data_IF_595857107647
#
_entry.id   IF_595857107647
#
_cell.length_a   1.000
_cell.length_b   1.000
_cell.length_c   1.000
_cell.angle_alpha   90.00
_cell.angle_beta   90.00
_cell.angle_gamma   90.00
#
_symmetry.space_group_name_H-M   'P 1'
#
loop_
_entity.id
_entity.type
_entity.pdbx_description
1 polymer ?
#
# COMPACT_ATOMS: atom_id res chain seq x y z
N UNK A 1 9.84 -10.01 12.72
CA UNK A 1 10.70 -9.29 11.75
C UNK A 1 10.50 -9.84 10.27
N UNK A 2 10.22 -8.94 8.83
CA UNK A 2 9.46 -8.95 7.79
C UNK A 2 10.85 -9.77 7.23
N UNK A 3 11.64 -9.81 7.38
CA UNK A 3 12.79 -10.53 6.54
C UNK A 3 13.01 -11.89 6.98
N UNK A 4 13.01 -12.34 8.38
CA UNK A 4 13.10 -13.63 8.58
C UNK A 4 11.60 -14.59 8.09
N UNK A 5 10.49 -14.06 8.10
CA UNK A 5 9.56 -14.17 7.38
C UNK A 5 9.54 -14.50 5.91
N UNK A 6 9.86 -13.72 5.38
CA UNK A 6 10.02 -13.56 3.37
C UNK A 6 11.13 -14.63 3.70
N UNK A 7 12.69 -14.62 4.66
CA UNK A 7 13.34 -16.25 4.03
C UNK A 7 12.79 -17.20 4.44
N UNK A 8 12.11 -17.64 5.24
CA UNK A 8 11.35 -18.80 5.70
C UNK A 8 10.52 -18.90 4.74
N UNK A 9 9.46 -18.15 3.63
CA UNK A 9 8.47 -17.66 2.47
C UNK A 9 9.67 -18.21 1.08
N UNK A 10 10.65 -17.48 1.21
CA UNK A 10 11.55 -18.21 0.28
C UNK A 10 12.19 -19.91 -0.09
N UNK A 11 12.56 -19.79 0.76
CA UNK A 11 12.73 -21.41 0.83
C UNK A 11 11.22 -22.72 0.86
N UNK A 12 9.93 -21.91 1.34
CA UNK A 12 8.93 -23.09 1.20
C UNK A 12 8.22 -22.61 -0.12
N UNK A 13 8.60 -21.94 -1.03
CA UNK A 13 7.82 -21.57 -2.24
C UNK A 13 8.35 -21.17 -3.39
N UNK A 14 7.94 -21.57 -4.76
CA UNK A 14 9.06 -21.57 -5.94
C UNK A 14 8.56 -21.08 -6.73
N UNK A 15 7.23 -20.23 -6.55
CA UNK A 15 6.54 -19.14 -7.33
C UNK A 15 5.79 -17.31 -6.76
N UNK A 16 5.69 -17.53 -5.99
CA UNK A 16 4.96 -16.47 -5.34
C UNK A 16 6.32 -15.53 -5.29
N UNK A 17 5.67 -14.13 -5.22
CA UNK A 17 6.70 -13.33 -5.29
C UNK A 17 6.87 -12.48 -3.88
N UNK A 18 7.90 -11.91 -3.44
CA UNK A 18 8.33 -12.13 -1.93
C UNK A 18 8.41 -10.51 -1.52
N UNK A 19 8.08 -9.62 -0.61
CA UNK A 19 8.27 -8.59 -0.45
C UNK A 19 8.07 -8.11 0.88
N UNK A 20 8.55 -6.76 1.72
CA UNK A 20 8.21 -6.11 2.47
C UNK A 20 6.64 -4.89 1.87
N UNK A 21 5.80 -5.10 2.46
CA UNK A 21 4.55 -3.92 1.94
C UNK A 21 4.07 -3.08 3.60
N UNK A 22 4.69 -2.56 4.23
CA UNK A 22 6.27 -1.76 3.62
C UNK A 22 7.11 -1.52 4.54
N UNK A 23 8.55 -1.15 4.30
CA UNK A 23 9.42 -0.56 5.13
C UNK A 23 9.68 1.12 5.29
N UNK A 24 10.21 1.36 6.11
CA UNK A 24 10.35 2.40 6.53
C UNK A 24 11.81 3.36 6.72
N UNK A 25 12.55 4.38 5.98
CA UNK A 25 13.83 4.86 6.51
C UNK A 25 13.96 5.38 7.68
N UNK A 26 12.87 5.61 8.04
CA UNK A 26 12.76 6.00 9.34
C UNK A 26 12.88 4.87 10.94
N UNK A 27 12.20 3.96 10.37
CA UNK A 27 12.72 2.96 11.43
C UNK A 27 13.59 1.93 11.04
N UNK A 28 14.39 1.65 10.11
CA UNK A 28 15.46 0.75 9.18
C UNK A 28 16.27 1.46 8.97
N UNK A 29 17.57 1.57 8.38
CA UNK A 29 18.46 2.20 7.55
C UNK A 29 18.81 1.57 6.46
N UNK A 30 18.72 2.38 4.88
CA UNK A 30 18.67 1.72 4.03
C UNK A 30 19.53 1.21 3.47
N UNK A 31 20.69 1.13 3.68
CA UNK A 31 21.45 -0.23 3.73
C UNK A 31 21.46 -1.55 4.33
N UNK A 32 21.22 -1.29 5.34
CA UNK A 32 20.70 -2.67 5.84
C UNK A 32 19.20 -3.57 5.42
N UNK A 33 18.66 -2.34 4.93
CA UNK A 33 17.41 -2.82 4.21
C UNK A 33 17.72 -3.17 2.92
N UNK A 34 18.73 -3.32 2.31
CA UNK A 34 19.16 -3.13 0.95
C UNK A 34 20.28 -5.28 1.35
N UNK A 35 20.55 -4.60 2.23
CA UNK A 35 21.13 -6.48 2.08
C UNK A 35 20.39 -7.60 2.68
N UNK A 36 19.66 -7.00 3.26
CA UNK A 36 18.28 -7.86 3.75
C UNK A 36 17.56 -8.34 2.68
N UNK A 37 17.39 -7.51 1.55
CA UNK A 37 16.35 -7.91 0.18
C UNK A 37 16.91 -8.97 -0.39
N UNK A 38 18.48 -8.11 -0.45
CA UNK A 38 19.63 -9.14 -1.24
C UNK A 38 19.46 -10.48 -0.51
N UNK A 39 19.72 -10.58 0.53
CA UNK A 39 20.12 -12.01 1.00
C UNK A 39 18.83 -12.50 0.88
N UNK A 40 17.67 -12.20 0.96
CA UNK A 40 16.08 -12.84 0.58
C UNK A 40 16.20 -13.44 -0.85
N UNK A 41 16.30 -12.48 -1.57
CA UNK A 41 16.15 -12.86 -3.26
C UNK A 41 17.62 -13.63 -3.45
N UNK A 42 18.60 -13.60 -3.12
CA UNK A 42 19.19 -15.04 -3.13
C UNK A 42 19.02 -16.60 -2.64
N UNK A 43 18.01 -16.11 -1.89
CA UNK A 43 17.13 -17.77 -1.71
C UNK A 43 15.78 -18.14 -2.59
N UNK A 44 15.43 -16.59 -3.11
CA UNK A 44 14.04 -16.72 -4.54
C UNK A 44 14.67 -15.72 -5.66
N UNK A 45 15.46 -16.10 -6.27
CA UNK A 45 15.98 -15.52 -6.99
C UNK A 45 14.96 -15.00 -8.54
N UNK A 46 14.88 -13.45 -8.45
CA UNK A 46 14.06 -13.11 -8.75
C UNK A 46 12.82 -12.90 -8.49
N UNK A 47 12.20 -13.44 -7.62
CA UNK A 47 10.67 -13.39 -7.25
C UNK A 47 10.77 -12.03 -5.97
N UNK A 48 11.74 -11.21 -5.93
CA UNK A 48 11.48 -10.60 -4.42
C UNK A 48 11.86 -9.00 -5.49
N UNK A 49 10.80 -8.01 -4.31
CA UNK A 49 10.95 -6.67 -4.39
C UNK A 49 11.08 -5.82 -3.17
N UNK A 50 11.29 -4.83 -3.51
CA UNK A 50 11.43 -4.11 -1.62
C UNK A 50 10.43 -2.91 -1.95
N UNK A 51 8.98 -2.90 -0.85
CA UNK A 51 8.28 -1.95 -0.87
C UNK A 51 8.57 -0.89 0.42
N UNK A 52 8.89 0.39 -0.16
CA UNK A 52 8.97 1.53 0.64
C UNK A 52 7.79 2.67 0.95
N UNK A 53 8.09 2.99 2.45
CA UNK A 53 6.92 4.07 2.46
C UNK A 53 7.43 5.00 3.39
N UNK A 54 6.45 6.26 3.86
CA UNK A 54 7.29 7.59 4.78
C UNK A 54 6.50 6.56 6.09
N UNK A 55 6.11 5.87 6.20
CA UNK A 55 5.31 5.05 7.59
C UNK A 55 4.59 5.82 7.97
N UNK A 56 3.42 5.59 8.55
CA UNK A 56 2.56 6.07 9.55
C UNK A 56 2.40 5.94 10.84
N UNK A 57 1.02 4.94 11.22
CA UNK A 57 0.73 4.15 12.38
C UNK A 57 1.66 3.57 13.13
N UNK A 58 2.33 3.01 12.56
CA UNK A 58 3.96 1.88 13.41
C UNK A 58 4.91 3.02 13.69
N UNK A 59 5.25 4.10 13.07
CA UNK A 59 6.48 4.79 13.10
C UNK A 59 5.60 6.05 14.55
N UNK A 60 4.16 6.53 13.81
CA UNK A 60 3.75 7.13 15.04
C UNK A 60 3.87 6.86 16.54
N UNK A 61 3.21 5.64 16.61
CA UNK A 61 2.95 4.64 17.61
C UNK A 61 4.75 4.14 18.42
N UNK A 62 5.55 4.74 17.39
CA UNK A 62 6.97 4.46 18.43
C UNK A 62 7.45 5.80 18.53
N UNK A 63 6.17 6.51 18.52
CA UNK A 63 7.13 8.09 18.81
C UNK A 63 7.65 8.90 17.90
N UNK A 64 7.87 8.33 16.91
CA UNK A 64 8.27 9.35 15.70
C UNK A 64 7.68 9.66 14.66
N UNK A 65 8.03 10.62 14.03
CA UNK A 65 7.61 11.15 13.30
C UNK A 65 7.62 9.72 11.53
N UNK A 66 6.84 10.25 10.59
CA UNK A 66 6.99 9.61 9.44
C UNK A 66 8.08 10.35 8.26
N UNK A 67 8.35 9.38 7.72
CA UNK A 67 10.01 10.33 6.67
C UNK A 67 9.21 10.93 5.83
N UNK A 68 10.09 12.49 5.73
CA UNK A 68 9.66 13.00 4.81
C UNK A 68 9.98 12.74 3.04
N UNK A 69 8.87 13.44 2.24
CA UNK A 69 9.40 12.93 1.37
C UNK A 69 10.71 12.94 0.11
N UNK A 70 11.40 13.94 0.75
CA UNK A 70 12.92 13.93 0.47
C UNK A 70 13.78 12.79 1.11
N UNK A 71 13.27 12.31 2.34
CA UNK A 71 14.00 11.68 2.81
C UNK A 71 13.71 10.42 2.40
N UNK A 72 12.79 10.28 2.24
CA UNK A 72 12.17 9.07 0.98
C UNK A 72 13.35 8.60 -0.23
N UNK A 73 13.06 9.94 -0.80
CA UNK A 73 13.32 9.91 -2.38
C UNK A 73 14.95 9.64 -1.98
N UNK A 74 15.79 10.41 -1.08
CA UNK A 74 17.53 10.16 -0.70
C UNK A 74 17.55 8.34 -0.41
N UNK A 75 16.77 7.90 0.70
CA UNK A 75 16.86 6.48 0.51
C UNK A 75 16.92 5.43 -0.12
N UNK A 76 15.60 5.94 -1.24
CA UNK A 76 15.62 5.01 -2.27
C UNK A 76 16.47 5.44 -3.17
N UNK A 77 17.17 6.11 -3.69
CA UNK A 77 18.33 6.00 -4.78
C UNK A 77 19.47 5.45 -4.42
N UNK A 78 19.73 6.09 -2.31
CA UNK A 78 20.98 4.94 -1.99
C UNK A 78 20.59 3.75 -2.21
N UNK A 79 19.05 3.11 -1.80
CA UNK A 79 19.15 1.45 -2.00
C UNK A 79 18.81 1.44 -3.23
N UNK A 80 18.47 1.73 -4.45
CA UNK A 80 18.95 1.35 -5.56
C UNK A 80 20.27 0.85 -6.28
N UNK A 81 21.01 2.15 -5.47
CA UNK A 81 22.47 1.94 -6.08
C UNK A 81 23.07 1.00 -5.38
N UNK A 82 22.63 0.80 -4.39
CA UNK A 82 24.07 -0.53 -3.42
C UNK A 82 23.04 -1.89 -4.03
N UNK A 83 22.01 -1.93 -4.28
CA UNK A 83 21.53 -2.94 -5.23
C UNK A 83 21.73 -3.56 -6.26
N UNK A 84 22.36 -2.76 -7.11
CA UNK A 84 23.38 -2.49 -8.55
C UNK A 84 24.16 -2.61 -8.18
N UNK A 85 24.93 -2.60 -6.69
CA UNK A 85 26.41 -2.95 -6.78
C UNK A 85 27.51 -1.88 -6.80
N UNK A 86 26.68 -0.65 -6.57
CA UNK A 86 27.84 0.58 -7.41
C UNK A 86 28.45 0.75 -5.50
N UNK A 87 29.57 1.58 -6.12
CA UNK A 87 29.97 1.97 -4.87
C UNK A 87 29.35 3.57 -4.47
N UNK A 88 28.39 3.98 -3.12
CA UNK A 88 28.15 4.67 -2.37
C UNK A 88 28.85 5.88 -1.26
N UNK A 89 29.13 7.29 -1.58
CA UNK A 89 28.96 7.83 -0.26
C UNK A 89 28.34 8.07 0.64
N UNK A 90 28.50 7.67 1.65
CA UNK A 90 28.04 8.24 2.91
C UNK A 90 28.42 8.71 3.66
N UNK A 91 29.11 9.81 4.01
CA UNK A 91 29.19 10.10 4.92
C UNK A 91 30.87 9.74 5.71
N UNK A 92 31.49 8.62 4.94
CA UNK A 92 32.56 7.84 5.64
C UNK A 92 33.95 8.14 5.07
N UNK A 93 34.86 7.24 5.79
CA UNK A 93 36.09 7.75 5.31
C UNK A 93 36.31 6.73 4.04
N UNK A 94 35.42 5.74 3.50
CA UNK A 94 35.83 4.81 2.44
C UNK A 94 34.08 4.71 1.44
N UNK A 95 33.58 4.87 0.43
CA UNK A 95 32.74 4.49 -0.29
C UNK A 95 32.24 3.30 0.24
N UNK A 96 30.78 3.03 0.89
CA UNK A 96 30.33 2.30 0.80
C UNK A 96 29.73 1.41 -0.24
N UNK A 97 29.70 -0.37 -0.49
CA UNK A 97 29.48 -1.18 -1.35
C UNK A 97 28.92 -2.41 -1.18
N UNK A 98 27.85 -2.90 -1.47
CA UNK A 98 26.64 -3.72 -1.52
C UNK A 98 27.47 -5.18 -2.33
N UNK A 99 28.47 -6.37 -1.33
CA UNK A 99 29.33 -7.14 -2.08
C UNK A 99 28.52 -7.98 -2.92
N UNK A 100 27.22 -8.43 -2.24
CA UNK A 100 26.65 -9.40 -2.69
C UNK A 100 24.91 -8.82 -3.65
N UNK A 101 25.27 -7.77 -3.79
CA UNK A 101 24.05 -6.77 -4.55
C UNK A 101 23.21 -7.75 -5.62
N UNK A 102 22.18 -7.55 -5.82
CA UNK A 102 21.41 -7.92 -6.32
C UNK A 102 20.17 -7.25 -6.70
N UNK A 103 19.66 -7.17 -8.60
CA UNK A 103 18.81 -6.34 -8.73
C UNK A 103 17.13 -6.33 -8.21
N UNK A 104 17.21 -5.99 -6.88
CA UNK A 104 15.59 -6.24 -6.33
C UNK A 104 15.55 -4.76 -6.74
N UNK A 105 13.70 -4.81 -7.53
CA UNK A 105 13.46 -3.92 -7.78
C UNK A 105 12.53 -2.85 -6.76
N UNK A 106 12.84 -1.83 -6.41
CA UNK A 106 12.51 -0.65 -5.25
C UNK A 106 11.26 -0.22 -5.83
N UNK A 107 9.72 -0.16 -4.93
CA UNK A 107 8.66 0.19 -5.00
C UNK A 107 8.51 0.83 -3.93
N UNK A 108 7.47 2.56 -4.19
CA UNK A 108 6.88 3.36 -3.60
C UNK A 108 5.57 2.90 -3.01
N UNK A 109 4.98 2.65 -2.06
CA UNK A 109 3.77 2.76 -1.70
C UNK A 109 3.42 4.73 -1.23
N UNK A 110 2.54 5.01 -2.02
CA UNK A 110 2.15 6.79 -1.79
C UNK A 110 0.60 6.56 -1.98
N UNK A 111 0.11 7.97 -1.52
CA UNK A 111 -1.27 8.49 -1.35
C UNK A 111 -1.28 9.75 -2.33
N UNK A 112 -0.59 10.61 -1.08
CA UNK A 112 -0.35 12.36 -1.64
C UNK A 112 0.53 12.10 -3.55
N UNK A 113 0.16 14.02 -3.59
CA UNK A 113 0.50 13.69 -5.08
C UNK A 113 1.99 14.03 -5.38
N UNK A 114 2.73 14.61 -4.07
CA UNK A 114 4.16 14.46 -3.55
C UNK A 114 4.79 13.27 -4.07
N UNK A 115 4.25 12.15 -3.46
CA UNK A 115 4.93 11.44 -2.66
C UNK A 115 5.25 10.20 -4.44
N UNK A 116 3.39 10.64 -5.16
CA UNK A 116 3.56 9.61 -6.11
C UNK A 116 4.26 10.23 -7.32
N UNK A 117 4.50 11.53 -7.40
CA UNK A 117 5.61 12.91 -8.50
C UNK A 117 6.69 11.88 -7.82
N UNK A 118 7.29 11.78 -6.81
CA UNK A 118 8.19 11.13 -6.09
C UNK A 118 9.10 9.71 -6.77
N UNK A 119 7.80 8.84 -6.32
CA UNK A 119 8.06 7.71 -7.10
C UNK A 119 8.21 7.50 -8.62
N UNK A 120 7.42 7.91 -9.23
CA UNK A 120 7.84 8.28 -10.58
C UNK A 120 8.89 8.87 -11.16
N UNK A 121 9.36 9.81 -10.32
CA UNK A 121 11.19 9.93 -10.62
C UNK A 121 11.93 9.00 -10.25
N UNK A 122 11.91 8.06 -9.49
CA UNK A 122 12.98 7.32 -8.99
C UNK A 122 12.71 6.17 -8.78
N UNK A 123 11.45 5.39 -8.25
CA UNK A 123 10.60 3.82 -8.00
C UNK A 123 10.67 3.01 -9.34
N UNK A 124 10.95 1.74 -9.23
CA UNK A 124 10.46 0.95 -10.22
C UNK A 124 9.28 0.70 -10.62
N UNK A 125 8.45 0.58 -9.33
CA UNK A 125 7.04 0.61 -9.32
C UNK A 125 6.31 1.39 -8.16
N UNK A 126 5.29 1.62 -8.46
CA UNK A 126 4.19 2.51 -7.29
C UNK A 126 2.81 1.73 -6.56
N UNK A 127 2.88 1.02 -5.29
CA UNK A 127 1.73 1.30 -4.62
C UNK A 127 1.36 2.19 -4.32
N UNK A 128 -0.10 2.13 -4.97
CA UNK A 128 -0.83 3.54 -5.04
C UNK A 128 -2.32 3.02 -3.57
N UNK A 129 -2.50 3.78 -2.96
CA UNK A 129 -3.42 3.60 -2.00
C UNK A 129 -4.97 4.44 -2.06
N UNK A 130 -5.29 4.85 -2.89
CA UNK A 130 -6.06 5.57 -2.86
C UNK A 130 -7.86 5.31 -3.25
N UNK A 131 -8.25 4.02 -2.47
CA UNK A 131 -9.59 3.53 -2.98
C UNK A 131 -9.61 2.96 -4.18
N UNK A 132 -10.54 2.53 -4.79
CA UNK A 132 -11.43 1.84 -5.62
C UNK A 132 -11.93 3.11 -6.86
N UNK A 133 -12.08 3.73 -6.30
CA UNK A 133 -13.05 5.07 -6.97
C UNK A 133 -12.01 5.67 -8.57
N UNK A 134 -12.38 5.53 -9.61
CA UNK A 134 -11.83 5.87 -10.96
C UNK A 134 -11.07 7.19 -11.07
N UNK A 135 -11.55 8.13 -10.67
CA UNK A 135 -11.17 9.54 -10.60
C UNK A 135 -9.63 9.34 -9.72
N UNK A 136 -9.71 8.72 -8.61
CA UNK A 136 -8.99 9.11 -7.63
C UNK A 136 -7.80 8.15 -8.11
N UNK A 137 -8.13 6.99 -8.56
CA UNK A 137 -6.97 6.15 -9.34
C UNK A 137 -6.47 6.56 -10.51
N UNK A 138 -7.25 7.52 -11.41
CA UNK A 138 -6.28 8.06 -12.62
C UNK A 138 -5.71 9.35 -12.38
N UNK A 139 -5.88 10.29 -11.45
CA UNK A 139 -5.14 11.11 -10.50
C UNK A 139 -4.02 10.97 -10.40
N UNK A 140 -4.18 9.97 -9.18
CA UNK A 140 -3.28 8.77 -9.09
C UNK A 140 -1.83 8.42 -9.85
N UNK A 141 -2.71 7.47 -11.20
CA UNK A 141 -1.52 7.09 -11.79
C UNK A 141 -1.04 8.51 -12.73
N UNK A 142 -1.57 9.73 -12.92
CA UNK A 142 -1.51 10.40 -13.83
C UNK A 142 -0.06 11.26 -13.25
N UNK A 143 0.05 11.56 -11.86
CA UNK A 143 1.10 11.95 -10.97
C UNK A 143 2.15 11.46 -10.72
N UNK A 144 2.14 9.68 -10.72
CA UNK A 144 2.95 9.24 -11.32
C UNK A 144 3.92 9.25 -12.19
N UNK A 145 3.16 9.42 -13.62
CA UNK A 145 3.67 9.96 -14.74
C UNK A 145 3.99 11.06 -15.04
N UNK A 146 3.49 11.97 -14.60
CA UNK A 146 4.48 13.40 -14.51
C UNK A 146 5.53 12.84 -13.67
N UNK A 147 5.84 12.64 -12.99
CA UNK A 147 7.40 12.11 -11.89
C UNK A 147 8.22 11.57 -12.67
N UNK A 148 7.63 10.80 -13.51
CA UNK A 148 8.80 9.79 -14.42
C UNK A 148 9.06 11.17 -16.02
N UNK A 149 8.15 11.58 -16.25
CA UNK A 149 8.62 12.71 -17.38
C UNK A 149 9.66 13.69 -16.51
N UNK A 150 9.27 14.14 -15.57
CA UNK A 150 10.16 15.03 -14.92
C UNK A 150 11.68 14.96 -14.53
N UNK A 151 12.03 13.25 -14.85
CA UNK A 151 13.01 13.37 -14.74
C UNK A 151 13.36 12.06 -15.99
N UNK A 152 13.19 12.43 -17.36
CA UNK A 152 13.31 12.45 -18.29
C UNK A 152 13.10 10.74 -18.55
N UNK A 153 12.40 9.71 -17.80
CA UNK A 153 12.17 8.54 -17.82
C UNK A 153 10.76 8.57 -18.44
N UNK A 154 10.47 6.87 -19.43
CA UNK A 154 9.59 6.41 -19.91
C UNK A 154 8.31 6.26 -18.52
N UNK A 155 7.05 6.78 -18.76
CA UNK A 155 6.25 6.57 -17.67
C UNK A 155 5.61 5.11 -18.10
N UNK A 156 5.80 4.19 -18.88
CA UNK A 156 5.26 3.26 -19.55
C UNK A 156 6.63 1.86 -18.61
N UNK A 157 7.49 2.31 -17.92
CA UNK A 157 8.93 1.57 -17.24
C UNK A 157 8.01 1.25 -15.51
N UNK A 158 6.99 2.00 -15.57
CA UNK A 158 6.73 2.18 -13.87
C UNK A 158 5.96 1.19 -13.91
N UNK A 159 6.11 0.27 -13.12
CA UNK A 159 4.58 -0.42 -12.68
C UNK A 159 3.77 0.32 -11.84
N UNK A 160 3.16 -0.26 -11.73
CA UNK A 160 1.16 0.65 -10.82
C UNK A 160 0.89 -0.79 -10.20
N UNK A 161 1.22 -0.87 -9.16
CA UNK A 161 0.26 -1.70 -7.94
C UNK A 161 -1.08 -1.02 -7.33
N UNK A 162 -2.08 -1.50 -7.11
CA UNK A 162 -3.26 -1.00 -6.27
C UNK A 162 -3.53 -1.54 -5.08
N UNK A 163 -3.31 -0.76 -3.92
CA UNK A 163 -3.80 -1.63 -2.52
C UNK A 163 -5.36 -1.36 -2.42
N UNK A 164 -6.07 -2.09 -2.43
CA UNK A 164 -7.07 -2.10 -2.07
C UNK A 164 -7.97 -2.58 -0.48
N UNK A 165 -8.28 -2.15 0.45
CA UNK A 165 -8.40 -2.59 2.14
C UNK A 165 -10.21 -3.43 1.40
N UNK A 166 -9.90 -4.58 1.76
CA UNK A 166 -10.72 -5.80 1.32
C UNK A 166 -11.55 -6.26 2.69
N UNK A 167 -12.25 -6.44 2.81
CA UNK A 167 -13.63 -6.54 3.59
C UNK A 167 -14.88 -8.19 2.91
N UNK A 168 -14.12 -9.45 3.64
CA UNK A 168 -14.60 -10.58 2.91
C UNK A 168 -15.41 -11.25 3.65
N UNK A 169 -16.82 -10.84 3.51
CA UNK A 169 -17.53 -10.69 4.69
C UNK A 169 -19.25 -11.34 3.76
N UNK A 170 -20.11 -12.28 4.57
CA UNK A 170 -21.36 -12.41 4.01
C UNK A 170 -22.40 -11.34 4.81
N UNK A 171 -22.00 -11.23 5.73
CA UNK A 171 -22.71 -9.50 6.71
C UNK A 171 -22.43 -8.81 6.42
N UNK A 172 -23.24 -7.79 5.47
CA UNK A 172 -23.37 -7.10 4.84
C UNK A 172 -23.29 -5.32 5.56
N UNK A 173 -24.28 -5.81 6.94
CA UNK A 173 -24.81 -4.55 7.28
C UNK A 173 -22.87 -4.22 7.91
N UNK A 174 -22.61 -5.26 8.92
CA UNK A 174 -20.95 -5.19 8.96
C UNK A 174 -19.83 -4.53 8.30
N UNK A 175 -19.99 -4.97 6.96
CA UNK A 175 -19.45 -4.82 6.13
C UNK A 175 -19.13 -3.24 5.43
N UNK A 176 -20.21 -2.55 5.33
CA UNK A 176 -21.17 -1.17 5.42
C UNK A 176 -20.32 -0.50 6.40
N UNK A 177 -20.47 -0.84 7.93
CA UNK A 177 -19.22 -0.03 8.77
C UNK A 177 -18.16 0.27 8.85
N UNK A 178 -17.68 -0.87 8.07
CA UNK A 178 -16.26 -0.96 8.10
C UNK A 178 -15.67 -0.31 7.07
N UNK A 179 -16.44 -0.34 6.30
CA UNK A 179 -16.20 0.31 4.95
C UNK A 179 -16.53 2.06 5.19
N UNK A 180 -17.27 2.49 5.71
CA UNK A 180 -17.39 3.80 6.28
C UNK A 180 -16.26 4.07 7.10
N UNK A 181 -15.60 3.40 7.97
CA UNK A 181 -14.22 3.63 9.06
C UNK A 181 -13.08 3.75 7.53
N UNK A 182 -13.19 2.76 7.06
CA UNK A 182 -11.97 3.17 6.09
C UNK A 182 -11.90 4.34 4.95
N UNK A 183 -13.28 4.78 5.03
CA UNK A 183 -13.35 5.77 4.38
C UNK A 183 -13.21 7.64 4.83
N UNK A 184 -13.46 7.38 6.40
CA UNK A 184 -12.89 8.18 7.38
C UNK A 184 -11.63 8.15 7.24
N UNK A 185 -10.74 7.06 7.51
CA UNK A 185 -9.56 6.78 7.39
C UNK A 185 -8.84 7.58 6.11
N UNK A 186 -9.01 7.58 5.12
CA UNK A 186 -8.73 8.07 3.87
C UNK A 186 -9.13 9.38 3.71
N UNK A 187 -10.16 10.01 4.63
CA UNK A 187 -10.07 11.24 4.69
C UNK A 187 -9.33 12.52 5.83
N UNK A 188 -9.36 11.58 7.00
CA UNK A 188 -8.03 11.79 7.67
C UNK A 188 -6.61 12.16 7.39
N UNK A 189 -6.12 11.65 6.65
CA UNK A 189 -5.09 11.33 6.24
C UNK A 189 -4.74 11.55 4.64
N UNK A 190 -5.40 12.33 4.03
CA UNK A 190 -5.91 12.59 2.36
C UNK A 190 -6.72 13.14 2.42
N UNK A 191 -7.68 14.17 2.79
CA UNK A 191 -8.58 14.76 2.27
C UNK A 191 -8.84 15.15 1.12
N UNK A 192 -8.11 15.01 0.12
CA UNK A 192 -7.85 15.52 -1.39
C UNK A 192 -8.91 13.92 -2.24
N UNK A 193 -8.76 13.07 -1.80
CA UNK A 193 -9.44 11.65 -2.07
C UNK A 193 -10.99 12.25 -1.89
N UNK A 194 -11.48 13.16 -1.36
CA UNK A 194 -12.92 13.49 -1.28
C UNK A 194 -13.19 14.59 -2.51
N UNK A 195 -12.12 15.14 -2.85
CA UNK A 195 -12.42 15.71 -4.01
C UNK A 195 -13.53 15.73 -5.25
N UNK A 196 -13.54 14.23 -6.02
CA UNK A 196 -14.52 13.51 -6.80
C UNK A 196 -16.22 13.97 -6.45
N UNK A 197 -16.78 14.86 -7.41
CA UNK A 197 -18.38 15.12 -7.54
C UNK A 197 -19.32 13.98 -6.45
N UNK A 198 -19.55 14.58 -5.52
CA UNK A 198 -20.72 13.79 -4.91
C UNK A 198 -19.99 13.32 -3.71
N UNK A 199 -18.51 13.65 -3.42
CA UNK A 199 -18.28 13.51 -2.30
C UNK A 199 -17.81 14.49 -1.33
N UNK A 200 -18.88 14.36 0.11
CA UNK A 200 -18.88 15.61 0.82
C UNK A 200 -18.59 15.12 2.50
N UNK A 201 -17.39 15.65 2.98
CA UNK A 201 -17.73 15.13 4.16
C UNK A 201 -18.88 16.15 5.10
N UNK A 202 -19.88 15.50 5.49
CA UNK A 202 -21.02 16.27 6.05
C UNK A 202 -21.24 16.39 7.87
N UNK A 203 -19.79 15.60 8.21
CA UNK A 203 -20.10 15.23 9.38
C UNK A 203 -19.33 16.25 10.33
N UNK A 204 -19.00 15.92 11.57
CA UNK A 204 -18.44 16.76 12.47
C UNK A 204 -16.55 16.71 12.08
N UNK A 205 -15.75 17.84 12.66
CA UNK A 205 -14.39 18.01 11.86
C UNK A 205 -14.02 16.54 12.68
N UNK A 206 -12.72 16.30 11.88
CA UNK A 206 -12.36 15.03 11.89
C UNK A 206 -11.31 14.77 13.11
N UNK A 207 -10.84 16.34 13.79
CA UNK A 207 -9.83 16.11 14.98
C UNK A 207 -11.07 16.10 16.17
N UNK A 208 -12.07 15.91 16.11
CA UNK A 208 -13.09 15.71 16.92
C UNK A 208 -13.29 14.68 17.20
N UNK A 209 -13.42 13.70 16.02
CA UNK A 209 -14.03 12.39 15.81
C UNK A 209 -12.71 11.40 16.41
N UNK A 210 -11.63 11.78 15.95
CA UNK A 210 -10.41 11.02 16.98
C UNK A 210 -10.20 10.96 17.58
N UNK A 211 -10.74 11.78 18.71
CA UNK A 211 -10.47 11.86 20.18
C UNK A 211 -11.10 10.45 20.65
N UNK A 212 -12.00 9.77 19.91
CA UNK A 212 -12.45 8.34 20.41
C UNK A 212 -12.26 7.49 19.62
N UNK A 213 -10.77 7.16 18.40
CA UNK A 213 -10.98 6.52 17.67
C UNK A 213 -9.08 6.26 17.92
N UNK A 214 -9.13 5.11 18.15
CA UNK A 214 -7.62 4.72 18.88
C UNK A 214 -7.06 3.62 17.51
N UNK A 215 -5.62 3.57 17.25
CA UNK A 215 -4.99 4.73 16.97
C UNK A 215 -5.33 5.57 15.50
N UNK A 216 -6.73 5.41 14.80
CA UNK A 216 -7.02 6.11 13.67
C UNK A 216 -8.09 5.19 12.83
N UNK A 217 -8.87 5.52 12.32
CA UNK A 217 -10.09 5.23 11.68
C UNK A 217 -9.60 3.97 10.40
N UNK A 218 -8.28 3.98 9.99
CA UNK A 218 -7.82 3.01 9.45
C UNK A 218 -7.96 1.41 10.52
N UNK A 219 -6.92 1.67 11.28
CA UNK A 219 -6.22 0.48 12.70
C UNK A 219 -7.33 0.48 14.14
N UNK A 220 -8.40 1.59 14.14
CA UNK A 220 -9.11 1.21 15.12
C UNK A 220 -9.63 0.33 15.98
N UNK A 221 -9.55 -0.32 17.14
CA UNK A 221 -9.75 -1.58 17.71
C UNK A 221 -10.78 -2.35 17.43
N UNK A 222 -12.06 -1.17 17.57
CA UNK A 222 -13.03 -1.74 16.87
C UNK A 222 -13.25 -0.76 15.62
N UNK A 223 -13.50 -1.56 14.35
CA UNK A 223 -13.77 -0.76 13.28
C UNK A 223 -15.24 -0.74 12.81
N UNK A 224 -16.08 -1.55 13.42
CA UNK A 224 -17.80 -1.47 13.32
C UNK A 224 -17.97 -0.12 13.88
N UNK A 225 -17.49 -0.12 15.70
CA UNK A 225 -17.76 1.27 16.35
C UNK A 225 -17.42 2.31 15.91
N UNK A 226 -15.83 2.26 15.08
CA UNK A 226 -15.65 3.70 14.45
C UNK A 226 -16.34 4.11 12.87
N UNK A 227 -17.16 2.86 12.12
CA UNK A 227 -17.84 3.13 11.52
C UNK A 227 -19.19 4.01 11.60
N UNK A 228 -19.65 3.32 12.50
CA UNK A 228 -20.64 3.78 13.59
C UNK A 228 -20.75 5.61 13.46
N UNK A 229 -19.89 6.06 13.92
CA UNK A 229 -19.31 7.60 14.55
C UNK A 229 -19.22 8.11 13.15
N UNK A 230 -19.00 7.75 11.95
CA UNK A 230 -19.11 8.56 10.53
C UNK A 230 -20.40 7.87 9.90
N UNK A 231 -21.47 7.03 10.29
CA UNK A 231 -23.08 6.82 9.69
C UNK A 231 -23.52 8.17 8.91
N UNK A 232 -22.95 9.24 8.99
CA UNK A 232 -22.97 10.40 7.80
C UNK A 232 -22.30 10.21 6.41
N UNK A 233 -21.91 9.55 5.98
CA UNK A 233 -21.00 8.99 5.47
C UNK A 233 -22.19 8.00 4.23
N UNK A 234 -22.45 8.74 2.80
CA UNK A 234 -23.44 7.83 1.96
C UNK A 234 -22.55 5.99 1.88
N UNK A 235 -22.88 5.73 1.35
CA UNK A 235 -22.98 3.88 0.70
C UNK A 235 -21.75 4.35 -0.12
N UNK A 236 -22.35 5.51 -1.20
CA UNK A 236 -21.22 5.53 -2.46
C UNK A 236 -20.07 5.99 -2.16
N UNK A 237 -19.62 6.76 -0.85
CA UNK A 237 -18.61 7.08 -0.23
C UNK A 237 -17.83 6.05 0.23
N UNK A 238 -18.35 5.19 1.08
CA UNK A 238 -17.88 4.36 1.73
C UNK A 238 -17.41 3.12 0.56
N UNK A 239 -18.01 2.82 -0.56
CA UNK A 239 -17.70 1.93 -1.02
C UNK A 239 -16.75 2.18 -2.36
N UNK A 240 -16.63 3.67 -2.76
CA UNK A 240 -15.14 4.03 -2.95
C UNK A 240 -14.00 4.22 -2.62
N UNK A 241 -13.93 3.22 -1.23
CA UNK A 241 -12.44 3.40 -0.68
C UNK A 241 -12.24 1.36 -0.03
N UNK A 242 -13.18 0.83 -0.26
CA UNK A 242 -13.03 -0.29 0.16
C UNK A 242 -13.39 -1.46 -1.00
N UNK A 243 -13.13 -2.35 -0.84
CA UNK A 243 -13.68 -4.29 -1.48
C UNK A 243 -14.94 -4.64 -0.47
N UNK A 244 -15.58 -4.91 -0.94
CA UNK A 244 -16.42 -5.52 -0.02
C UNK A 244 -17.71 -6.66 -0.10
N UNK A 245 -17.93 -7.58 0.89
CA UNK A 245 -19.03 -8.26 0.45
C UNK A 245 -18.47 -10.11 0.62
N UNK A 246 -19.37 -10.52 -0.36
CA UNK A 246 -19.43 -12.09 -0.67
C UNK A 246 -18.13 -12.16 -1.64
N UNK A 247 -17.27 -13.24 -2.08
CA UNK A 247 -17.05 -13.53 -2.86
C UNK A 247 -17.14 -12.70 -4.35
N UNK A 248 -18.03 -13.17 -4.72
CA UNK A 248 -19.10 -12.69 -6.16
C UNK A 248 -18.48 -10.96 -6.33
N UNK A 249 -19.56 -10.22 -4.82
CA UNK A 249 -19.37 -9.07 -5.23
C UNK A 249 -18.10 -8.38 -5.35
N UNK A 250 -16.65 -9.04 -4.39
CA UNK A 250 -15.60 -8.50 -4.12
C UNK A 250 -14.71 -8.84 -5.49
N UNK A 251 -15.56 -10.08 -6.64
CA UNK A 251 -14.77 -10.20 -7.92
C UNK A 251 -15.19 -9.22 -8.94
N UNK A 252 -17.06 -8.47 -9.03
CA UNK A 252 -17.25 -7.75 -9.81
C UNK A 252 -16.71 -6.59 -9.35
N UNK A 253 -16.43 -6.25 -7.80
CA UNK A 253 -16.00 -4.78 -7.73
C UNK A 253 -14.05 -4.87 -8.00
N UNK A 254 -13.35 -5.83 -7.86
CA UNK A 254 -12.03 -5.81 -9.26
C UNK A 254 -12.37 -5.64 -10.31
N UNK A 255 -13.24 -6.31 -11.25
CA UNK A 255 -12.84 -6.42 -12.58
C UNK A 255 -14.10 -4.98 -12.69
N UNK A 256 -14.64 -4.22 -12.33
CA UNK A 256 -14.83 -3.18 -12.62
C UNK A 256 -13.64 -1.64 -12.60
N UNK A 257 -12.52 -1.98 -11.83
CA UNK A 257 -11.45 -1.62 -11.35
C UNK A 257 -10.44 -2.01 -12.09
N UNK A 258 -10.64 -3.38 -13.19
CA UNK A 258 -9.64 -3.64 -13.92
C UNK A 258 -10.38 -3.10 -15.58
N UNK A 259 -11.40 -2.85 -15.42
CA UNK A 259 -12.00 -2.42 -16.35
C UNK A 259 -11.62 -0.73 -16.74
N UNK A 260 -11.48 0.07 -15.86
CA UNK A 260 -11.21 2.05 -16.12
C UNK A 260 -10.49 2.37 -17.15
N UNK A 261 -9.31 0.77 -17.64
CA UNK A 261 -8.58 0.76 -18.71
C UNK A 261 -7.33 1.27 -18.49
N UNK A 262 -6.79 1.64 -17.04
CA UNK A 262 -5.57 2.09 -16.91
C UNK A 262 -4.61 0.83 -16.79
N UNK A 263 -3.31 0.51 -16.76
CA UNK A 263 -2.54 -0.50 -17.21
C UNK A 263 -1.93 -0.66 -15.95
N UNK A 264 -2.94 -1.90 -15.33
CA UNK A 264 -2.41 -2.14 -13.69
C UNK A 264 -1.16 -3.89 -13.71
N UNK A 265 -0.77 -3.54 -12.79
CA UNK A 265 0.51 -4.68 -12.92
C UNK A 265 0.05 -5.73 -11.55
N UNK A 266 0.04 -5.22 -10.69
CA UNK A 266 -0.53 -5.51 -9.44
C UNK A 266 -2.03 -4.98 -8.87
N UNK A 267 -3.01 -6.14 -7.98
CA UNK A 267 -3.84 -5.96 -7.30
C UNK A 267 -3.80 -6.52 -5.93
N UNK A 268 -3.71 -5.70 -5.08
CA UNK A 268 -3.19 -6.60 -3.30
C UNK A 268 -5.19 -6.44 -2.86
N UNK A 269 -5.81 -7.15 -2.61
CA UNK A 269 -6.42 -7.27 -2.25
C UNK A 269 -5.77 -7.19 -0.15
N UNK A 270 -6.32 -6.09 0.48
CA UNK A 270 -5.32 -5.98 1.71
C UNK A 270 -6.45 -5.99 2.83
N UNK A 271 -6.30 -7.18 3.45
CA UNK A 271 -7.54 -7.72 4.65
C UNK A 271 -7.63 -6.46 5.41
N UNK A 272 -9.10 -5.84 6.20
CA UNK A 272 -9.16 -5.48 6.96
C UNK A 272 -9.19 -6.62 8.33
N UNK A 273 -8.57 -5.96 9.55
CA UNK A 273 -8.75 -6.62 10.54
C UNK A 273 -10.30 -7.15 10.71
N UNK A 274 -10.77 -8.72 11.36
CA UNK A 274 -11.51 -8.83 11.72
C UNK A 274 -11.60 -8.97 13.50
N UNK A 275 -12.58 -9.05 14.22
CA UNK A 275 -12.38 -8.78 15.60
C UNK A 275 -11.48 -9.71 16.38
N UNK A 276 -10.66 -10.75 15.84
CA UNK A 276 -9.62 -11.26 16.26
C UNK A 276 -8.12 -10.47 15.61
N UNK A 277 -7.94 -9.67 16.97
CA UNK A 277 -6.43 -8.96 16.30
C UNK A 277 -5.43 -8.91 16.21
N UNK A 278 -5.23 -10.35 16.17
CA UNK A 278 -4.02 -10.88 15.95
C UNK A 278 -3.51 -11.64 14.59
N UNK A 279 -4.77 -11.65 13.56
CA UNK A 279 -4.10 -12.08 12.10
C UNK A 279 -5.60 -11.72 11.45
N UNK A 280 -5.56 -11.29 10.20
CA UNK A 280 -6.57 -11.83 9.15
C UNK A 280 -6.56 -13.44 9.14
N UNK A 281 -7.74 -13.86 9.35
CA UNK A 281 -7.69 -15.31 9.93
C UNK A 281 -7.36 -15.81 8.62
N UNK A 282 -6.74 -17.42 8.52
CA UNK A 282 -6.73 -17.76 7.70
C UNK A 282 -7.20 -18.15 6.45
N UNK A 283 -8.40 -18.02 7.04
CA UNK A 283 -9.63 -17.93 6.30
C UNK A 283 -9.58 -16.70 5.09
N UNK A 284 -9.20 -15.35 5.15
CA UNK A 284 -8.90 -14.58 4.00
C UNK A 284 -8.04 -14.82 3.09
N UNK A 285 -6.42 -15.36 3.61
CA UNK A 285 -5.74 -16.28 2.44
C UNK A 285 -5.87 -17.13 1.73
N UNK A 286 -6.98 -17.93 2.32
CA UNK A 286 -7.02 -19.15 1.29
C UNK A 286 -8.67 -19.13 0.74
N UNK A 287 -9.61 -18.10 1.42
CA UNK A 287 -11.04 -18.05 0.36
C UNK A 287 -10.62 -17.03 -1.08
N UNK A 288 -9.84 -16.00 -0.65
CA UNK A 288 -9.37 -14.97 -2.08
C UNK A 288 -9.07 -15.93 -3.21
N UNK A 289 -7.93 -16.59 -3.20
CA UNK A 289 -7.38 -17.31 -4.01
C UNK A 289 -8.68 -18.20 -4.50
N UNK A 290 -9.36 -19.29 -3.74
CA UNK A 290 -10.54 -20.21 -3.80
C UNK A 290 -11.45 -19.80 -4.41
N UNK A 291 -12.17 -18.73 -3.64
CA UNK A 291 -13.34 -18.32 -4.18
C UNK A 291 -13.63 -17.18 -4.87
N UNK A 292 -12.54 -15.72 -4.71
CA UNK A 292 -13.02 -14.68 -5.60
C UNK A 292 -12.07 -14.85 -6.47
N UNK A 293 -10.68 -15.29 -6.97
CA UNK A 293 -10.18 -15.30 -8.32
C UNK A 293 -10.26 -15.94 -9.07
N UNK A 294 -11.05 -17.22 -9.00
CA UNK A 294 -11.60 -18.17 -10.22
C UNK A 294 -13.03 -17.00 -10.20
N UNK A 295 -14.20 -16.75 -9.57
CA UNK A 295 -14.94 -15.78 -10.13
C UNK A 295 -14.56 -14.48 -10.94
N UNK A 296 -13.41 -13.74 -10.47
CA UNK A 296 -12.91 -12.97 -11.66
C UNK A 296 -12.95 -13.47 -12.94
N UNK A 297 -12.25 -14.30 -13.18
CA UNK A 297 -11.56 -14.93 -14.42
C UNK A 297 -12.75 -15.10 -15.47
N UNK A 298 -14.16 -15.67 -14.52
CA UNK A 298 -15.44 -15.61 -15.81
C UNK A 298 -16.14 -14.59 -15.69
N UNK A 299 -15.84 -13.23 -15.50
CA UNK A 299 -16.08 -11.70 -16.09
C UNK A 299 -15.30 -11.36 -16.94
#
# INVERSE_FOLDING_TARGET
>A
DPYVTLAFAAVETTRIGLGPLIETPMMRNPAVMASSIATVDSLAPGRTLLGYGVGDTAVRLMGKRPTRVAELEEATKLTRRLLAGEEVEVNAARPAVLRHARPVPVWIAAVGPRTLRMAGRGADGVFIRVGRHEANIRVAIEAVHQGALEADRDPADIRIGLILHTILTDDLDRAALISRSMAAGYYEYSPMLFDPPGFTWNGPDIEELKKDVWPDFHHAADLEASGRKVSFLSDDIANAFSLFGTPEMIAEQLYQVLSFGHKIHMVIPHPMPTPNPSSPGPDFIERVPLEVIPKLKEL
#
